data_IF_771441137812
#
_entry.id   IF_771441137812
#
_cell.length_a   1.000
_cell.length_b   1.000
_cell.length_c   1.000
_cell.angle_alpha   90.00
_cell.angle_beta   90.00
_cell.angle_gamma   90.00
#
_symmetry.space_group_name_H-M   'P 1'
#
loop_
_entity.id
_entity.type
_entity.pdbx_description
1 polymer ?
#
# COMPACT_ATOMS: atom_id res chain seq x y z
N UNK A 1 1.07 16.53 -9.57
CA UNK A 1 0.44 15.87 -8.04
C UNK A 1 0.31 14.37 -8.02
N UNK A 2 0.68 13.88 -7.00
CA UNK A 2 -0.13 11.86 -6.56
C UNK A 2 1.62 11.26 -6.95
N UNK A 3 1.78 10.99 -8.80
CA UNK A 3 3.27 10.58 -9.33
C UNK A 3 3.43 10.43 -10.24
N UNK A 4 4.49 10.30 -10.21
CA UNK A 4 5.49 11.33 -11.60
C UNK A 4 5.91 10.33 -12.82
N UNK A 5 4.61 8.96 -13.09
CA UNK A 5 4.83 8.10 -13.69
C UNK A 5 4.63 9.28 -14.96
N UNK A 6 4.04 9.48 -16.09
CA UNK A 6 3.41 10.34 -17.27
C UNK A 6 4.93 10.75 -17.66
N UNK A 7 5.87 11.89 -16.62
CA UNK A 7 7.47 12.21 -16.97
C UNK A 7 7.88 11.37 -17.21
N UNK A 8 8.22 10.51 -16.26
CA UNK A 8 9.43 9.18 -15.93
C UNK A 8 9.01 8.26 -17.60
N UNK A 9 7.65 7.55 -17.45
CA UNK A 9 8.11 6.66 -18.33
C UNK A 9 6.97 6.83 -19.66
N UNK A 10 6.05 7.71 -19.80
CA UNK A 10 5.53 8.33 -21.21
C UNK A 10 6.54 9.22 -21.97
N UNK A 11 7.38 9.73 -21.64
CA UNK A 11 8.29 10.44 -21.85
C UNK A 11 7.67 11.70 -22.10
N UNK A 12 6.95 12.42 -21.71
CA UNK A 12 5.70 13.54 -22.12
C UNK A 12 6.92 15.14 -22.42
N UNK A 13 6.80 15.64 -23.30
CA UNK A 13 7.57 16.54 -23.57
C UNK A 13 6.67 17.81 -23.22
N UNK A 14 7.75 18.52 -22.19
CA UNK A 14 7.17 19.64 -21.32
C UNK A 14 8.44 20.88 -21.89
N UNK A 15 7.71 21.87 -22.10
CA UNK A 15 8.07 23.34 -22.25
C UNK A 15 8.72 23.78 -21.50
N UNK A 16 9.84 23.97 -21.99
CA UNK A 16 11.43 24.77 -20.94
C UNK A 16 10.85 25.84 -20.21
N UNK A 17 9.75 26.82 -20.41
CA UNK A 17 9.72 27.74 -19.46
C UNK A 17 8.68 27.84 -18.55
N UNK A 18 8.50 26.36 -18.15
CA UNK A 18 7.62 26.02 -16.99
C UNK A 18 8.22 24.88 -15.85
N UNK A 19 8.17 25.60 -14.60
CA UNK A 19 8.54 24.72 -13.67
C UNK A 19 8.25 23.43 -13.28
N UNK A 20 8.36 22.14 -13.80
CA UNK A 20 7.70 20.98 -13.20
C UNK A 20 8.33 20.63 -11.73
N UNK A 21 7.03 20.43 -10.76
CA UNK A 21 7.64 19.71 -9.32
C UNK A 21 6.48 18.32 -9.37
N UNK A 22 7.39 17.51 -8.47
CA UNK A 22 6.23 16.19 -8.21
C UNK A 22 5.99 16.69 -6.85
N UNK A 23 4.97 16.12 -6.08
CA UNK A 23 4.71 16.08 -4.67
C UNK A 23 4.15 14.86 -4.23
N UNK A 24 4.03 13.98 -4.12
CA UNK A 24 3.72 12.16 -4.10
C UNK A 24 3.83 11.96 -2.45
N UNK A 25 2.50 12.40 -2.09
CA UNK A 25 1.93 11.88 -0.62
C UNK A 25 1.88 9.76 -1.11
N UNK A 26 2.50 9.46 0.32
CA UNK A 26 2.58 8.11 0.26
C UNK A 26 1.13 7.04 0.80
N UNK A 27 -0.10 7.79 -0.23
CA UNK A 27 -1.14 7.00 0.82
C UNK A 27 -2.17 7.11 -1.05
N UNK A 28 -3.39 6.38 -1.23
CA UNK A 28 -4.71 6.87 -1.64
C UNK A 28 -4.72 8.23 -1.64
N UNK A 29 -5.65 8.55 -2.66
CA UNK A 29 -5.84 10.01 -2.13
C UNK A 29 -7.17 10.53 -1.28
N UNK A 30 -7.94 9.48 -1.18
CA UNK A 30 -8.73 9.55 -0.50
C UNK A 30 -8.60 9.46 1.20
N UNK A 31 -7.44 8.89 1.66
CA UNK A 31 -6.59 9.11 2.65
C UNK A 31 -5.96 10.31 3.10
N UNK A 32 -5.17 10.49 1.72
CA UNK A 32 -4.80 12.27 1.68
C UNK A 32 -5.66 13.35 2.90
N UNK A 33 -6.87 12.96 1.81
CA UNK A 33 -8.09 14.20 1.88
C UNK A 33 -8.82 13.72 3.55
N UNK A 34 -8.65 12.73 4.14
CA UNK A 34 -9.53 12.00 5.88
C UNK A 34 -8.40 12.62 6.76
N UNK A 35 -6.88 11.92 6.07
CA UNK A 35 -5.68 12.69 7.02
C UNK A 35 -5.76 13.98 7.39
N UNK A 36 -5.72 15.05 6.15
CA UNK A 36 -6.27 16.29 6.23
C UNK A 36 -7.14 16.92 7.28
N UNK A 37 -7.91 16.04 7.05
CA UNK A 37 -9.33 16.60 7.71
C UNK A 37 -9.26 16.32 9.61
N UNK A 38 -8.56 15.99 9.61
CA UNK A 38 -8.08 15.22 11.08
C UNK A 38 -7.09 15.98 11.66
N UNK A 39 -6.85 16.94 11.06
CA UNK A 39 -5.11 17.45 11.03
C UNK A 39 -3.70 16.70 11.00
N UNK A 40 -4.21 15.92 10.44
CA UNK A 40 -2.69 15.11 9.96
C UNK A 40 -2.04 15.38 8.80
N UNK A 41 -1.25 14.76 8.22
CA UNK A 41 -0.40 14.82 7.36
C UNK A 41 -0.20 13.04 6.82
N UNK A 42 0.32 13.01 5.52
CA UNK A 42 1.14 11.65 5.35
C UNK A 42 2.44 12.24 4.73
N UNK A 43 3.04 11.13 4.77
CA UNK A 43 4.43 11.32 4.38
C UNK A 43 4.56 11.20 3.25
N UNK A 44 5.14 12.31 2.59
CA UNK A 44 5.43 12.83 1.40
C UNK A 44 6.54 12.91 0.33
N UNK A 45 6.61 12.03 -0.04
CA UNK A 45 8.19 12.73 -0.92
C UNK A 45 8.18 14.06 -2.43
N UNK A 46 8.77 15.01 -2.08
CA UNK A 46 8.74 16.07 -3.23
C UNK A 46 10.09 15.75 -3.94
N UNK A 47 9.92 16.11 -5.29
CA UNK A 47 10.89 16.29 -6.41
C UNK A 47 10.52 17.62 -7.22
N UNK A 48 12.22 17.85 -8.34
CA UNK A 48 11.54 19.09 -8.95
C UNK A 48 12.04 18.56 -10.20
N UNK A 49 11.94 18.08 -11.22
CA UNK A 49 12.73 17.83 -12.74
C UNK A 49 13.43 18.44 -13.22
N UNK A 50 14.87 18.23 -13.27
CA UNK A 50 16.39 18.42 -13.53
C UNK A 50 15.70 19.72 -14.48
N UNK A 51 15.25 19.14 -15.66
CA UNK A 51 15.49 19.94 -16.66
C UNK A 51 14.13 21.16 -17.01
N UNK A 52 13.36 21.14 -16.04
CA UNK A 52 12.25 22.03 -16.07
C UNK A 52 12.03 22.87 -14.42
N UNK A 53 13.27 23.34 -14.35
CA UNK A 53 13.61 24.43 -13.00
C UNK A 53 14.14 25.73 -13.96
N UNK A 54 13.41 26.53 -15.06
CA UNK A 54 14.39 27.47 -15.15
C UNK A 54 14.63 29.07 -14.53
N UNK A 55 13.81 29.00 -13.32
CA UNK A 55 14.36 30.02 -12.30
C UNK A 55 14.46 29.67 -11.26
N UNK A 56 14.96 28.35 -10.65
CA UNK A 56 15.85 27.41 -9.46
C UNK A 56 14.95 27.80 -8.62
N UNK A 57 13.16 28.05 -8.58
CA UNK A 57 12.30 27.54 -7.27
C UNK A 57 11.47 26.33 -7.48
N UNK A 58 11.75 25.83 -8.38
CA UNK A 58 10.75 24.38 -8.00
C UNK A 58 10.90 24.21 -6.75
N UNK A 59 11.92 23.85 -5.81
CA UNK A 59 11.66 22.95 -4.96
C UNK A 59 10.75 23.73 -3.64
N UNK A 60 11.24 25.13 -3.78
CA UNK A 60 10.30 25.95 -2.41
C UNK A 60 9.06 25.73 -3.02
N UNK A 61 8.54 25.47 -4.13
CA UNK A 61 7.15 25.50 -4.75
C UNK A 61 6.37 24.11 -4.41
N UNK A 62 7.58 22.87 -4.66
CA UNK A 62 7.29 21.70 -3.95
C UNK A 62 7.14 21.33 -2.16
N UNK A 63 7.96 22.40 -1.37
CA UNK A 63 7.96 22.20 0.04
C UNK A 63 6.41 23.10 -0.07
N UNK A 64 6.15 24.26 -0.40
CA UNK A 64 4.98 25.04 -0.43
C UNK A 64 3.59 24.22 -0.50
N UNK A 65 3.63 23.34 -1.60
CA UNK A 65 2.88 22.32 -1.68
C UNK A 65 2.32 21.24 -0.83
N UNK A 66 3.52 20.91 -0.50
CA UNK A 66 4.07 19.34 0.80
C UNK A 66 2.72 20.41 1.80
N UNK A 67 3.27 21.59 2.30
CA UNK A 67 2.89 22.09 3.40
C UNK A 67 1.28 22.21 2.82
N UNK A 68 0.68 23.02 2.48
CA UNK A 68 -0.39 23.20 2.06
C UNK A 68 -1.34 21.89 1.90
N UNK A 69 -0.83 20.60 1.82
CA UNK A 69 -1.59 19.44 1.95
C UNK A 69 -1.61 18.39 2.92
N UNK A 70 -0.57 19.60 4.04
CA UNK A 70 -0.52 18.51 5.66
C UNK A 70 0.52 17.59 5.84
N UNK A 71 1.47 17.36 4.56
CA UNK A 71 2.98 16.71 4.55
C UNK A 71 3.75 16.71 5.26
N UNK A 72 3.73 17.87 5.82
CA UNK A 72 5.04 18.43 6.74
C UNK A 72 4.16 17.65 7.78
N UNK A 73 3.23 17.82 8.07
CA UNK A 73 3.02 16.92 9.75
C UNK A 73 3.69 15.46 9.86
N UNK A 74 3.54 14.45 9.26
CA UNK A 74 3.89 13.43 8.97
C UNK A 74 5.42 12.96 8.32
N UNK A 75 6.14 14.21 7.82
CA UNK A 75 7.14 14.34 7.28
C UNK A 75 7.23 14.60 5.74
N UNK A 76 8.24 14.76 4.77
CA UNK A 76 8.66 15.44 3.64
C UNK A 76 10.03 14.89 3.60
N UNK A 77 9.80 14.18 2.45
CA UNK A 77 11.56 14.05 2.07
C UNK A 77 11.89 14.24 0.35
N UNK A 78 12.73 14.53 0.15
CA UNK A 78 13.41 14.95 -1.07
C UNK A 78 13.74 13.74 -1.52
N UNK A 79 13.25 13.69 -2.77
CA UNK A 79 13.53 12.46 -3.46
C UNK A 79 13.89 13.07 -5.66
N UNK A 80 13.67 12.15 -6.31
CA UNK A 80 13.71 12.29 -7.94
C UNK A 80 12.12 11.60 -8.05
N UNK A 81 11.99 12.12 -9.46
CA UNK A 81 11.04 11.36 -10.30
C UNK A 81 11.17 10.28 -10.28
N UNK A 82 12.30 9.71 -10.94
CA UNK A 82 12.76 7.97 -11.66
C UNK A 82 12.81 6.96 -9.84
N UNK A 83 13.12 7.49 -8.80
CA UNK A 83 13.41 6.67 -7.67
C UNK A 83 11.98 6.72 -6.96
N UNK A 84 10.44 7.97 -7.05
CA UNK A 84 9.59 7.84 -6.47
C UNK A 84 9.00 7.04 -7.56
N UNK A 85 8.73 6.86 -8.70
CA UNK A 85 8.11 6.24 -9.62
C UNK A 85 8.32 4.68 -9.76
N UNK A 86 9.84 4.51 -9.25
CA UNK A 86 10.07 2.85 -9.30
C UNK A 86 10.42 2.29 -8.24
N UNK A 87 10.31 2.80 -6.88
CA UNK A 87 10.02 2.26 -6.03
C UNK A 87 8.75 2.28 -4.99
N UNK A 88 7.41 3.41 -5.83
CA UNK A 88 6.16 3.24 -5.40
C UNK A 88 5.78 1.97 -6.57
N UNK A 89 6.15 1.48 -7.58
CA UNK A 89 5.24 0.78 -8.34
C UNK A 89 6.12 -0.39 -7.81
N UNK A 90 7.15 -0.47 -7.19
CA UNK A 90 8.07 -2.02 -6.69
C UNK A 90 6.63 -2.05 -5.22
N UNK A 91 6.77 -1.28 -3.94
CA UNK A 91 6.04 -1.57 -3.24
C UNK A 91 4.76 -1.67 -3.35
N UNK A 92 3.90 -1.29 -3.83
CA UNK A 92 2.33 -0.98 -4.13
C UNK A 92 2.07 -2.39 -5.19
N UNK A 93 2.84 -2.50 -5.93
CA UNK A 93 2.19 -3.92 -6.65
C UNK A 93 2.66 -5.19 -6.03
N UNK A 94 4.01 -5.04 -5.02
CA UNK A 94 4.29 -6.48 -4.56
C UNK A 94 3.33 -6.48 -3.30
N UNK A 95 3.81 -5.89 -2.29
CA UNK A 95 3.66 -6.02 -0.80
C UNK A 95 1.95 -5.28 -0.86
N UNK A 96 2.06 -4.19 -1.30
CA UNK A 96 1.01 -3.44 -0.35
C UNK A 96 -0.16 -4.11 -1.03
N UNK A 97 -0.10 -4.61 -2.10
CA UNK A 97 -1.37 -5.21 -3.01
C UNK A 97 -1.47 -6.50 -3.32
N UNK A 98 -0.38 -6.99 -3.97
CA UNK A 98 -0.22 -8.23 -4.13
C UNK A 98 -0.21 -9.55 -3.62
N UNK A 99 0.87 -9.39 -2.03
CA UNK A 99 0.97 -9.94 -1.14
C UNK A 99 -0.09 -9.96 -0.55
N UNK A 100 -0.84 -8.81 -0.16
CA UNK A 100 -1.66 -8.80 1.14
C UNK A 100 -3.30 -9.24 0.47
N UNK A 101 -3.80 -8.83 -1.07
CA UNK A 101 -4.77 -9.52 -1.43
C UNK A 101 -4.41 -11.28 -1.47
N UNK A 102 -3.48 -11.54 -1.76
CA UNK A 102 -3.65 -12.81 -2.08
C UNK A 102 -3.26 -14.05 -0.85
N UNK A 103 -2.75 -13.01 0.12
CA UNK A 103 -2.51 -14.12 1.54
C UNK A 103 -4.12 -13.91 1.95
N UNK A 104 -5.02 -12.68 1.86
CA UNK A 104 -6.29 -12.62 2.43
C UNK A 104 -6.84 -14.04 1.73
N UNK A 105 -6.87 -13.92 0.55
CA UNK A 105 -7.92 -14.83 -0.24
C UNK A 105 -7.57 -16.09 0.41
N UNK A 106 -6.31 -16.82 0.12
CA UNK A 106 -5.57 -17.96 0.88
C UNK A 106 -6.09 -18.41 2.24
N UNK A 107 -5.72 -17.39 2.87
CA UNK A 107 -5.83 -17.73 4.41
C UNK A 107 -7.69 -17.71 4.77
N UNK A 108 -8.23 -16.93 3.82
CA UNK A 108 -10.05 -16.90 4.14
C UNK A 108 -10.67 -18.00 3.96
N UNK A 109 -9.77 -18.73 2.41
CA UNK A 109 -10.45 -20.07 1.85
C UNK A 109 -10.11 -21.24 2.75
N UNK A 110 -8.61 -21.37 2.99
CA UNK A 110 -7.88 -22.15 4.27
C UNK A 110 -8.68 -22.47 5.26
N UNK A 111 -9.55 -21.39 6.10
CA UNK A 111 -10.35 -21.48 7.24
C UNK A 111 -11.79 -21.97 6.88
N UNK A 112 -12.38 -20.88 6.01
CA UNK A 112 -13.37 -21.52 5.60
C UNK A 112 -13.86 -23.46 4.95
N UNK A 113 -12.88 -23.42 4.22
CA UNK A 113 -12.47 -24.88 4.58
C UNK A 113 -12.80 -25.88 5.42
N UNK A 114 -11.97 -25.81 6.46
CA UNK A 114 -12.25 -26.16 7.51
C UNK A 114 -12.98 -25.97 8.55
N UNK A 115 -14.13 -25.43 8.06
CA UNK A 115 -15.70 -25.39 9.08
C UNK A 115 -15.43 -23.89 9.69
N UNK A 116 -14.21 -22.82 9.41
CA UNK A 116 -14.85 -21.78 10.29
C UNK A 116 -15.95 -20.72 9.45
N UNK A 117 -16.55 -19.82 10.34
CA UNK A 117 -17.41 -19.62 10.02
C UNK A 117 -16.92 -18.14 9.28
N UNK A 118 -17.17 -17.79 7.60
CA UNK A 118 -17.02 -16.77 6.86
C UNK A 118 -16.73 -15.49 7.38
N UNK A 119 -17.84 -15.06 7.82
CA UNK A 119 -17.74 -13.70 8.54
C UNK A 119 -16.58 -13.51 9.57
N UNK A 120 -16.49 -14.14 10.36
CA UNK A 120 -15.63 -14.74 11.41
C UNK A 120 -14.28 -14.34 10.74
N UNK A 121 -13.50 -15.08 9.69
CA UNK A 121 -12.60 -15.65 8.58
C UNK A 121 -12.34 -13.82 8.58
N UNK A 122 -13.25 -13.49 7.46
CA UNK A 122 -13.45 -12.06 6.97
C UNK A 122 -12.62 -10.73 7.84
N UNK A 123 -13.49 -11.08 9.11
CA UNK A 123 -13.35 -10.17 9.87
C UNK A 123 -11.96 -10.35 10.91
N UNK A 124 -11.35 -11.29 10.89
CA UNK A 124 -9.88 -11.70 11.83
C UNK A 124 -8.67 -10.98 10.63
N UNK A 125 -8.85 -11.31 9.33
CA UNK A 125 -7.94 -10.94 8.28
C UNK A 125 -8.07 -9.43 7.89
N UNK A 126 -9.35 -8.76 7.76
CA UNK A 126 -9.41 -7.32 7.72
C UNK A 126 -8.59 -6.66 8.91
N UNK A 127 -9.01 -6.69 10.02
CA UNK A 127 -8.63 -6.50 11.10
C UNK A 127 -6.84 -6.46 11.52
N UNK A 128 -6.82 -8.06 11.34
CA UNK A 128 -5.63 -8.55 11.75
C UNK A 128 -4.60 -7.69 10.57
N UNK A 129 -5.22 -7.43 9.67
CA UNK A 129 -3.88 -6.64 8.46
C UNK A 129 -3.93 -4.93 9.25
N UNK A 130 -5.05 -4.30 9.58
CA UNK A 130 -4.97 -3.10 10.34
C UNK A 130 -3.41 -2.86 11.40
N UNK A 131 -4.16 -3.97 12.70
CA UNK A 131 -2.95 -3.75 13.71
C UNK A 131 -1.73 -4.21 13.51
N UNK A 132 -1.30 -5.34 12.61
CA UNK A 132 0.44 -5.65 12.41
C UNK A 132 1.19 -4.45 11.77
N UNK A 133 0.30 -4.22 10.48
CA UNK A 133 0.57 -2.89 10.11
C UNK A 133 1.02 -1.71 10.79
N UNK A 134 -0.34 -1.49 11.75
CA UNK A 134 0.73 -0.05 12.35
C UNK A 134 1.67 -0.86 13.69
N UNK A 135 1.62 -2.10 14.38
CA UNK A 135 2.96 -2.34 15.13
C UNK A 135 3.89 -2.25 14.24
N UNK A 136 3.94 -2.53 12.63
CA UNK A 136 5.34 -2.27 11.91
C UNK A 136 5.83 -0.72 11.78
N UNK A 137 4.76 0.12 11.56
CA UNK A 137 5.18 1.27 11.41
C UNK A 137 5.91 1.88 12.21
N UNK A 138 5.67 1.80 13.71
CA UNK A 138 5.86 2.33 14.84
C UNK A 138 7.17 1.53 15.60
N UNK A 139 7.90 0.53 14.90
CA UNK A 139 8.79 -0.11 15.16
C UNK A 139 9.94 -1.24 14.26
N UNK A 140 9.56 -0.90 13.40
CA UNK A 140 9.33 -1.97 12.29
C UNK A 140 9.49 -3.68 12.49
N UNK A 141 9.81 -4.46 11.88
CA UNK A 141 9.50 -6.34 11.64
C UNK A 141 9.59 -6.76 13.11
N UNK A 142 10.99 -6.18 14.15
CA UNK A 142 11.06 -6.71 15.31
C UNK A 142 10.10 -6.35 15.93
N UNK A 143 9.60 -5.00 16.52
CA UNK A 143 8.70 -4.37 17.40
C UNK A 143 7.28 -5.09 17.00
N UNK A 144 7.06 -5.63 15.60
CA UNK A 144 5.70 -6.78 15.08
C UNK A 144 5.68 -7.55 15.81
N UNK A 145 6.86 -8.44 15.78
CA UNK A 145 6.90 -9.72 16.46
C UNK A 145 7.40 -10.03 17.62
N UNK A 146 7.39 -9.31 18.22
CA UNK A 146 7.56 -8.91 19.88
C UNK A 146 6.06 -8.60 20.44
N UNK A 147 4.93 -8.28 19.78
CA UNK A 147 3.99 -8.15 20.28
C UNK A 147 3.08 -9.39 20.48
N UNK A 148 4.02 -10.32 19.53
CA UNK A 148 2.96 -11.19 19.13
C UNK A 148 3.85 -13.03 20.07
N UNK A 149 2.62 -13.80 20.64
CA UNK A 149 3.02 -14.94 21.28
C UNK A 149 3.83 -15.57 20.82
N UNK A 150 4.77 -16.61 21.23
CA UNK A 150 6.10 -17.15 21.05
C UNK A 150 5.86 -18.34 19.64
N UNK A 151 4.47 -19.22 20.17
CA UNK A 151 4.24 -20.18 19.28
C UNK A 151 3.78 -19.65 17.82
N UNK A 152 3.07 -18.50 17.40
CA UNK A 152 3.03 -17.34 16.41
C UNK A 152 4.42 -16.99 16.01
N UNK A 153 5.30 -16.95 16.58
CA UNK A 153 6.58 -16.03 16.17
C UNK A 153 7.31 -16.91 15.74
N UNK A 154 7.13 -18.49 15.91
CA UNK A 154 8.38 -19.42 15.63
C UNK A 154 7.56 -20.09 14.18
N UNK A 155 5.68 -19.97 13.98
CA UNK A 155 5.68 -20.68 12.81
C UNK A 155 5.37 -19.64 11.77
N UNK A 156 5.63 -18.56 12.03
CA UNK A 156 5.41 -16.87 11.00
C UNK A 156 7.14 -16.76 10.27
N UNK A 157 8.15 -17.10 11.17
CA UNK A 157 9.32 -17.18 10.80
C UNK A 157 9.80 -18.48 9.99
N UNK A 158 9.40 -19.60 10.10
CA UNK A 158 9.26 -20.37 9.11
C UNK A 158 8.71 -20.98 7.90
N UNK A 159 7.05 -20.28 7.69
CA UNK A 159 6.42 -19.43 6.99
C UNK A 159 7.45 -18.58 6.01
N UNK A 160 8.08 -17.21 6.73
CA UNK A 160 8.80 -16.54 5.99
C UNK A 160 10.53 -16.98 5.28
N UNK A 161 10.66 -17.86 5.74
CA UNK A 161 11.65 -18.77 5.14
C UNK A 161 11.23 -19.40 3.64
N UNK A 162 10.17 -19.87 3.66
CA UNK A 162 9.58 -20.42 2.49
C UNK A 162 8.90 -19.46 1.70
N UNK A 163 8.17 -18.41 2.67
CA UNK A 163 7.80 -17.57 1.52
C UNK A 163 8.73 -16.73 0.68
N UNK A 164 10.34 -16.80 1.06
CA UNK A 164 11.60 -16.17 0.39
C UNK A 164 11.61 -16.51 -0.95
N UNK A 165 11.69 -18.45 -0.85
CA UNK A 165 12.04 -19.03 -1.41
C UNK A 165 10.74 -18.60 -2.91
N UNK A 166 10.07 -18.41 -2.58
CA UNK A 166 8.85 -18.81 -3.73
C UNK A 166 8.48 -16.89 -4.45
N UNK A 167 8.82 -16.01 -3.37
CA UNK A 167 8.77 -14.57 -3.33
C UNK A 167 10.19 -13.67 -4.21
N UNK A 168 10.66 -14.78 -3.59
CA UNK A 168 12.65 -13.48 -4.18
C UNK A 168 12.56 -13.66 -5.57
N UNK A 169 12.12 -14.95 -6.83
CA UNK A 169 12.19 -15.06 -7.88
C UNK A 169 11.11 -13.60 -8.86
N UNK A 170 9.75 -13.94 -8.14
CA UNK A 170 8.56 -13.39 -8.59
C UNK A 170 9.16 -11.50 -8.43
N UNK A 171 9.37 -11.18 -6.99
CA UNK A 171 10.03 -9.76 -6.69
C UNK A 171 11.09 -8.99 -7.69
N UNK A 172 12.50 -10.28 -7.87
CA UNK A 172 13.53 -9.77 -9.17
C UNK A 172 12.89 -9.69 -10.12
N UNK A 173 12.51 -10.14 -10.65
CA UNK A 173 11.53 -10.09 -12.39
C UNK A 173 10.90 -9.19 -12.36
N UNK A 174 10.06 -8.50 -10.78
CA UNK A 174 9.18 -7.94 -11.47
C UNK A 174 9.87 -6.45 -11.20
N UNK A 175 10.68 -6.30 -10.48
CA UNK A 175 11.49 -5.22 -10.53
C UNK A 175 12.60 -5.06 -11.54
N UNK A 176 12.66 -6.19 -12.42
CA UNK A 176 13.34 -5.66 -13.71
C UNK A 176 12.43 -5.68 -14.86
N UNK A 177 11.22 -5.70 -14.83
CA UNK A 177 10.02 -5.55 -15.13
C UNK A 177 10.16 -3.97 -15.37
N UNK A 178 9.66 -3.31 -13.91
CA UNK A 178 9.87 -2.11 -13.93
C UNK A 178 11.25 -0.92 -14.36
N UNK A 179 12.23 -1.69 -14.17
CA UNK A 179 13.79 -0.71 -14.97
C UNK A 179 13.61 -1.05 -15.97
N UNK A 180 13.59 -1.93 -16.65
CA UNK A 180 13.59 -1.63 -18.19
C UNK A 180 12.63 -1.19 -18.57
N UNK A 181 11.69 -0.65 -18.04
CA UNK A 181 10.03 -0.07 -18.72
C UNK A 181 9.08 -1.32 -19.59
N UNK A 182 9.45 -2.28 -19.22
CA UNK A 182 9.06 -3.35 -19.96
C UNK A 182 6.93 -3.19 -19.23
N UNK A 183 6.83 -2.86 -17.64
CA UNK A 183 6.03 -3.32 -16.64
C UNK A 183 5.11 -1.65 -17.41
N UNK A 184 5.49 -0.66 -17.46
CA UNK A 184 4.76 0.71 -18.26
C UNK A 184 4.08 0.34 -19.52
N UNK A 185 4.95 -0.60 -20.44
CA UNK A 185 4.62 -0.93 -22.03
C UNK A 185 3.63 -1.77 -22.46
N UNK A 186 3.15 -2.55 -20.81
CA UNK A 186 2.62 -3.38 -21.32
C UNK A 186 1.20 -3.05 -20.60
N UNK A 187 1.57 -1.72 -19.84
CA UNK A 187 0.33 -1.32 -19.00
C UNK A 187 -0.49 0.07 -19.77
N UNK A 188 0.18 0.33 -20.66
CA UNK A 188 -0.18 0.94 -21.58
C UNK A 188 -0.61 0.54 -23.19
N UNK A 189 -0.51 -0.35 -23.26
CA UNK A 189 -0.97 -1.58 -23.83
C UNK A 189 -2.08 -2.25 -23.68
N UNK A 190 -2.62 -2.47 -22.45
CA UNK A 190 -3.78 -2.73 -21.86
C UNK A 190 -4.55 -1.21 -21.93
N UNK A 191 -4.18 -0.26 -21.35
CA UNK A 191 -5.24 0.93 -21.47
C UNK A 191 -5.37 1.46 -22.92
N UNK A 192 -4.46 1.28 -23.98
CA UNK A 192 -4.75 1.40 -25.07
C UNK A 192 -6.16 0.32 -25.88
N UNK A 193 -6.32 -0.49 -25.19
CA UNK A 193 -7.03 -1.56 -25.32
C UNK A 193 -8.62 -1.34 -24.04
N UNK A 194 -8.88 -0.39 -23.77
CA UNK A 194 -9.95 0.22 -22.57
C UNK A 194 -10.25 -0.63 -21.60
N UNK A 195 -8.45 -0.69 -20.62
CA UNK A 195 -8.22 -1.63 -19.45
C UNK A 195 -8.79 -3.06 -19.58
N UNK A 196 -9.09 -3.92 -20.55
CA UNK A 196 -9.33 -4.81 -20.99
C UNK A 196 -9.26 -6.06 -19.58
N UNK A 197 -7.58 -6.61 -19.61
CA UNK A 197 -6.58 -7.38 -18.99
C UNK A 197 -7.10 -7.03 -17.03
N UNK A 198 -7.49 -5.26 -16.68
CA UNK A 198 -7.67 -4.90 -15.53
C UNK A 198 -8.96 -4.97 -15.80
N UNK A 199 -10.11 -4.84 -16.10
CA UNK A 199 -11.56 -5.29 -16.12
C UNK A 199 -11.68 -6.82 -15.84
N UNK A 200 -11.22 -7.93 -16.73
CA UNK A 200 -11.29 -8.94 -16.64
C UNK A 200 -10.99 -9.26 -15.01
N UNK A 201 -9.64 -9.24 -14.43
CA UNK A 201 -9.00 -9.21 -13.51
C UNK A 201 -10.11 -8.76 -12.22
N UNK A 202 -10.59 -7.49 -11.94
CA UNK A 202 -11.66 -6.81 -11.55
C UNK A 202 -12.29 -7.83 -11.42
N UNK A 203 -13.21 -8.35 -12.35
CA UNK A 203 -14.42 -9.33 -12.64
C UNK A 203 -14.17 -10.07 -11.80
N UNK A 204 -12.92 -11.34 -11.84
CA UNK A 204 -13.08 -12.13 -11.45
C UNK A 204 -12.99 -12.19 -9.85
N UNK A 205 -11.90 -11.02 -9.43
CA UNK A 205 -11.24 -10.58 -7.98
C UNK A 205 -13.14 -10.35 -6.88
N UNK A 206 -13.71 -9.76 -7.65
CA UNK A 206 -15.39 -9.82 -6.95
C UNK A 206 -16.17 -11.31 -7.11
N UNK A 207 -16.14 -11.69 -7.74
CA UNK A 207 -16.53 -12.99 -7.07
C UNK A 207 -15.87 -13.79 -6.58
N UNK A 208 -14.70 -13.60 -5.64
CA UNK A 208 -14.13 -14.42 -5.04
C UNK A 208 -15.38 -14.87 -3.31
N UNK A 209 -14.44 -15.66 -3.18
CA UNK A 209 -15.52 -15.57 -1.83
C UNK A 209 -15.27 -14.74 -0.35
N UNK A 210 -14.12 -14.18 -0.49
CA UNK A 210 -13.45 -13.09 0.76
C UNK A 210 -13.95 -11.66 0.23
N UNK A 211 -14.65 -11.49 -1.31
CA UNK A 211 -15.07 -10.28 -1.86
C UNK A 211 -16.55 -10.55 -1.21
N UNK A 212 -17.28 -11.55 -1.58
CA UNK A 212 -18.34 -11.62 -0.86
C UNK A 212 -19.28 -11.67 0.43
N UNK A 213 -18.29 -11.81 1.15
CA UNK A 213 -18.21 -12.35 2.38
C UNK A 213 -17.91 -10.63 3.33
N UNK A 214 -16.82 -9.83 2.71
CA UNK A 214 -16.46 -9.22 3.33
C UNK A 214 -17.08 -7.93 4.09
N UNK A 215 -16.59 -7.37 4.69
CA UNK A 215 -17.21 -5.98 6.16
C UNK A 215 -17.06 -5.20 5.93
N UNK A 216 -18.29 -4.09 5.36
CA UNK A 216 -18.44 -2.76 5.48
C UNK A 216 -18.28 -2.45 6.92
N UNK A 217 -17.67 -1.11 6.86
CA UNK A 217 -17.23 -0.48 8.69
C UNK A 217 -18.49 -0.42 9.41
N UNK A 218 -19.92 -0.29 8.85
CA UNK A 218 -21.15 0.23 9.42
C UNK A 218 -21.37 -1.26 10.14
N UNK A 219 -20.97 -2.60 10.20
CA UNK A 219 -21.40 -3.51 10.64
C UNK A 219 -20.85 -3.93 11.87
N UNK A 220 -19.69 -3.82 12.57
CA UNK A 220 -19.22 -4.17 13.91
C UNK A 220 -19.57 -3.17 14.96
N UNK A 221 -20.54 -4.12 15.76
CA UNK A 221 -20.72 -3.36 17.23
C UNK A 221 -19.62 -3.76 18.19
N UNK A 222 -19.42 -2.95 18.86
CA UNK A 222 -18.61 -3.82 20.67
C UNK A 222 -19.23 -5.05 21.14
N UNK A 223 -20.41 -5.51 21.09
CA UNK A 223 -20.57 -6.80 21.33
C UNK A 223 -19.88 -7.85 20.59
N UNK A 224 -20.08 -7.51 19.39
CA UNK A 224 -19.38 -9.01 18.51
C UNK A 224 -17.98 -8.77 18.69
N UNK A 225 -17.52 -7.62 18.73
CA UNK A 225 -15.94 -7.79 19.37
C UNK A 225 -15.68 -9.25 20.48
N UNK A 226 -16.49 -9.09 21.40
CA UNK A 226 -16.61 -9.56 23.13
C UNK A 226 -17.33 -11.19 22.22
N UNK A 227 -18.04 -11.51 21.68
CA UNK A 227 -19.39 -12.42 21.72
C UNK A 227 -18.65 -13.91 20.56
N UNK A 228 -17.49 -13.19 19.50
CA UNK A 228 -16.85 -14.00 18.86
C UNK A 228 -15.25 -14.35 18.90
N UNK A 229 -14.83 -13.69 20.45
CA UNK A 229 -13.39 -14.35 21.06
C UNK A 229 -11.95 -13.79 20.15
N UNK A 230 -12.27 -12.20 19.62
CA UNK A 230 -11.68 -11.16 19.03
C UNK A 230 -10.80 -10.82 20.05
N UNK A 231 -10.15 -11.51 21.18
CA UNK A 231 -9.74 -11.24 22.54
C UNK A 231 -7.75 -10.34 21.80
N UNK A 232 -7.47 -11.34 20.42
CA UNK A 232 -6.13 -10.61 20.35
C UNK A 232 -6.20 -9.08 20.13
N UNK A 233 -7.21 -8.59 19.45
CA UNK A 233 -7.32 -7.07 18.97
C UNK A 233 -7.45 -6.36 20.01
N UNK A 234 -7.99 -6.21 21.09
CA UNK A 234 -8.21 -5.62 22.91
C UNK A 234 -7.02 -5.64 23.58
N UNK A 235 -6.52 -6.73 23.13
CA UNK A 235 -4.77 -6.41 24.39
C UNK A 235 -4.01 -5.49 24.12
N UNK A 236 -4.19 -5.04 22.29
CA UNK A 236 -2.86 -4.29 21.82
C UNK A 236 -3.27 -2.92 22.05
N UNK A 237 -4.68 -2.42 22.30
CA UNK A 237 -5.20 -1.16 22.66
C UNK A 237 -5.03 -1.01 23.96
N UNK A 238 -5.08 -1.98 24.86
CA UNK A 238 -5.35 -1.55 26.57
C UNK A 238 -4.01 -1.64 27.21
N UNK A 239 -2.77 -1.83 26.08
CA UNK A 239 -1.24 -1.77 26.93
C UNK A 239 -0.39 -0.60 26.04
N UNK A 240 -1.07 0.22 25.55
CA UNK A 240 -0.43 2.08 25.12
C UNK A 240 -1.32 2.94 25.52
N UNK A 241 -0.80 2.94 27.34
CA UNK A 241 -0.77 4.39 27.82
C UNK A 241 0.86 4.68 28.16
#
# INVERSE_FOLDING_TARGET
>A
YSHGFNIVEEGMKIRNDITVIMVAPKCPGSEVREEYLRGFGVPTLIAVHPENDPKSIGLEHAKAYAVATGGHKAGVLESSFVAEVKSDLMGEQTILCGVLQTGSILCFDKMVEKGIDPSYAAKLIQYGWETITEALKHGGITNMMDRLANPAKIKAFELSEKLKEILTPLFQKHMDDIMSGYFSKTMMEDWANDDKNLLEWRAATAETAFEKTKITDNEITEQEYFDHGILMVAFVRAGVE
#
